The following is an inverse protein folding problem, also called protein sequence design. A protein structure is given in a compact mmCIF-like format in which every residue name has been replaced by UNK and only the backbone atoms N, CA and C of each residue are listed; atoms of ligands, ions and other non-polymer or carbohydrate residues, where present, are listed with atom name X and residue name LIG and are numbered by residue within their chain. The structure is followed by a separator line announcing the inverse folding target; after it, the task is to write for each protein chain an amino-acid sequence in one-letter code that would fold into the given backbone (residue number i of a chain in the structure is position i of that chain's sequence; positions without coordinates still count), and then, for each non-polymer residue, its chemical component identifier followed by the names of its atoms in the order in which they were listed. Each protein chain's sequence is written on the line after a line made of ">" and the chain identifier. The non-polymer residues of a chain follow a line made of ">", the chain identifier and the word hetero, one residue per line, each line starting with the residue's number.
data_IF_318964567815
#
_entry.id   IF_318964567815
#
_cell.length_a   1.000
_cell.length_b   1.000
_cell.length_c   1.000
_cell.angle_alpha   90.00
_cell.angle_beta   90.00
_cell.angle_gamma   90.00
#
_symmetry.space_group_name_H-M   'P 1'
#
loop_
_entity.id
_entity.type
_entity.pdbx_description
1 polymer ?
#
# COMPACT_ATOMS: atom_id res chain seq x y z
N UNK A 1 -10.31 61.63 13.24
CA UNK A 1 -11.38 60.35 13.85
C UNK A 1 -12.71 61.02 14.00
N UNK A 2 -13.07 61.96 15.37
CA UNK A 2 -13.82 62.64 15.72
C UNK A 2 -14.86 63.43 14.62
N UNK A 3 -14.16 63.54 13.99
CA UNK A 3 -14.59 65.02 12.73
C UNK A 3 -15.47 63.81 11.48
N UNK A 4 -15.06 62.82 11.24
CA UNK A 4 -15.11 61.38 10.68
C UNK A 4 -16.34 60.83 10.75
N UNK A 5 -16.47 60.83 12.56
CA UNK A 5 -17.66 60.18 12.97
C UNK A 5 -18.97 61.49 12.97
N UNK A 6 -18.62 62.16 13.20
CA UNK A 6 -19.80 63.75 12.78
C UNK A 6 -20.72 63.64 11.32
N UNK A 7 -19.97 63.57 10.45
CA UNK A 7 -19.57 63.46 9.14
C UNK A 7 -20.25 62.25 8.75
N UNK A 8 -20.68 61.06 9.66
CA UNK A 8 -21.64 59.94 9.42
C UNK A 8 -22.63 59.94 9.92
N UNK A 9 -22.87 60.63 11.36
CA UNK A 9 -24.01 60.63 11.90
C UNK A 9 -25.03 61.56 11.63
N UNK A 10 -24.43 62.88 10.82
CA UNK A 10 -25.32 63.85 10.65
C UNK A 10 -25.86 63.68 9.12
N UNK A 11 -25.56 62.67 8.54
CA UNK A 11 -25.70 62.63 7.06
C UNK A 11 -26.31 61.54 6.91
N UNK A 12 -28.04 61.52 7.25
CA UNK A 12 -28.50 60.43 7.33
C UNK A 12 -28.99 59.60 6.04
N UNK A 13 -28.51 59.25 5.28
CA UNK A 13 -27.66 58.52 4.00
C UNK A 13 -27.29 57.22 4.59
N UNK A 14 -26.13 57.60 5.63
CA UNK A 14 -24.76 56.67 6.47
C UNK A 14 -25.08 55.71 7.62
N UNK A 15 -26.47 55.92 8.03
CA UNK A 15 -26.55 55.42 9.63
C UNK A 15 -26.44 53.93 9.20
N UNK A 16 -27.56 53.79 7.98
CA UNK A 16 -27.84 52.23 7.93
C UNK A 16 -26.37 51.26 7.17
N UNK A 17 -25.83 52.09 6.94
CA UNK A 17 -24.09 51.29 6.50
C UNK A 17 -23.35 50.82 8.09
N UNK A 18 -23.18 52.22 8.70
CA UNK A 18 -22.84 51.99 10.09
C UNK A 18 -23.77 50.74 10.84
N UNK A 19 -24.75 50.91 10.99
CA UNK A 19 -25.67 49.96 11.62
C UNK A 19 -25.46 47.85 11.24
N UNK A 20 -25.38 47.88 9.84
CA UNK A 20 -25.28 46.77 9.51
C UNK A 20 -23.87 46.43 9.19
N UNK A 21 -22.55 47.63 9.33
CA UNK A 21 -21.50 46.80 10.04
C UNK A 21 -21.31 46.56 11.07
N UNK A 22 -21.87 46.63 11.97
CA UNK A 22 -22.32 46.66 13.52
C UNK A 22 -22.31 45.53 13.14
N UNK A 23 -23.71 45.08 13.05
CA UNK A 23 -24.28 43.65 13.13
C UNK A 23 -23.28 42.44 12.32
N UNK A 24 -23.14 43.11 11.10
CA UNK A 24 -22.03 41.75 10.76
C UNK A 24 -21.15 41.73 11.45
N UNK A 25 -20.31 42.77 12.18
CA UNK A 25 -19.35 42.35 13.26
C UNK A 25 -19.74 41.97 14.41
N UNK A 26 -20.95 41.33 14.88
CA UNK A 26 -21.24 40.96 16.16
C UNK A 26 -21.82 39.52 15.61
N UNK A 27 -22.18 38.93 14.09
CA UNK A 27 -22.13 38.11 13.49
C UNK A 27 -21.16 37.37 13.49
N UNK A 28 -19.78 37.89 12.92
CA UNK A 28 -18.49 37.55 12.96
C UNK A 28 -17.91 37.22 14.35
N UNK A 29 -18.19 37.78 15.09
CA UNK A 29 -18.12 37.86 16.65
C UNK A 29 -18.41 36.27 17.24
N UNK A 30 -19.54 36.31 17.06
CA UNK A 30 -20.47 34.88 17.58
C UNK A 30 -20.15 33.88 16.93
N UNK A 31 -19.77 33.85 15.56
CA UNK A 31 -19.23 32.81 14.80
C UNK A 31 -17.85 32.32 14.98
N UNK A 32 -16.95 33.48 15.61
CA UNK A 32 -15.80 32.57 16.14
C UNK A 32 -15.83 32.44 17.14
N UNK A 33 -16.61 32.62 18.18
CA UNK A 33 -16.54 32.48 19.86
C UNK A 33 -17.39 31.35 19.54
N UNK A 34 -18.28 30.60 18.70
CA UNK A 34 -18.94 29.48 17.96
C UNK A 34 -17.80 28.18 17.62
N UNK A 35 -16.83 28.65 16.64
CA UNK A 35 -15.76 28.24 16.25
C UNK A 35 -14.76 27.51 17.60
N UNK A 36 -14.34 28.93 18.18
CA UNK A 36 -13.71 28.69 19.30
C UNK A 36 -14.38 27.34 20.85
N UNK A 37 -15.81 26.96 20.78
CA UNK A 37 -16.31 26.72 21.29
C UNK A 37 -16.16 25.29 21.23
N UNK A 38 -16.68 25.32 19.50
CA UNK A 38 -16.46 23.73 19.25
C UNK A 38 -15.14 22.79 19.05
N UNK A 39 -14.38 23.59 18.45
CA UNK A 39 -12.85 23.39 18.35
C UNK A 39 -12.76 22.63 20.17
N UNK A 40 -12.62 23.81 21.45
CA UNK A 40 -13.17 23.45 22.45
C UNK A 40 -13.40 21.65 23.05
N UNK A 41 -14.57 21.78 22.46
CA UNK A 41 -15.61 20.38 22.61
C UNK A 41 -14.83 19.40 21.78
N UNK A 42 -14.27 19.51 20.45
CA UNK A 42 -13.63 18.06 20.13
C UNK A 42 -12.50 18.27 20.58
N UNK A 43 -11.82 19.38 21.33
CA UNK A 43 -10.46 18.40 22.20
C UNK A 43 -10.85 17.93 23.71
N UNK A 44 -11.52 18.47 24.10
CA UNK A 44 -12.29 17.86 25.75
C UNK A 44 -12.84 16.10 25.03
N UNK A 45 -13.68 16.04 24.32
CA UNK A 45 -14.14 14.65 23.68
C UNK A 45 -12.98 14.14 23.34
N UNK A 46 -12.10 14.92 22.58
CA UNK A 46 -11.12 13.80 22.18
C UNK A 46 -10.06 13.19 23.24
N UNK A 47 -10.10 14.40 24.22
CA UNK A 47 -9.01 14.11 25.18
C UNK A 47 -9.77 12.93 26.17
N UNK A 48 -10.46 13.04 27.19
CA UNK A 48 -11.73 12.09 28.02
C UNK A 48 -11.20 11.11 27.09
N UNK A 49 -11.92 11.09 25.66
CA UNK A 49 -11.68 9.14 24.99
C UNK A 49 -10.28 8.69 24.84
N UNK A 50 -9.29 9.74 24.67
CA UNK A 50 -7.98 8.90 24.73
C UNK A 50 -7.01 8.85 26.54
N UNK A 51 -7.82 9.02 27.24
CA UNK A 51 -7.38 8.82 28.74
C UNK A 51 -8.61 7.29 28.93
N UNK A 52 -9.58 7.23 28.21
CA UNK A 52 -10.71 5.51 28.59
C UNK A 52 -9.84 5.07 27.79
N UNK A 53 -8.88 5.15 26.81
CA UNK A 53 -8.39 4.04 25.97
C UNK A 53 -6.94 3.75 26.59
N UNK A 54 -6.48 4.93 27.04
CA UNK A 54 -5.26 4.66 27.79
C UNK A 54 -5.54 3.42 29.02
N UNK A 55 -6.39 3.92 29.95
CA UNK A 55 -6.70 3.16 30.92
C UNK A 55 -6.90 1.87 30.57
N UNK A 56 -7.35 1.40 29.47
CA UNK A 56 -7.92 0.46 28.49
C UNK A 56 -7.04 -0.81 28.35
N UNK A 57 -6.01 0.05 27.49
CA UNK A 57 -4.76 -0.48 26.84
C UNK A 57 -4.07 -1.53 28.11
N UNK A 58 -4.23 -0.37 29.23
CA UNK A 58 -2.98 -0.50 30.71
C UNK A 58 -3.64 -1.45 31.09
N UNK A 59 -5.28 -2.13 31.36
CA UNK A 59 -5.66 -3.07 31.87
C UNK A 59 -5.63 -4.50 30.82
N UNK A 60 -5.85 -4.46 29.89
CA UNK A 60 -5.74 -5.43 28.56
C UNK A 60 -4.39 -6.32 28.60
N UNK A 61 -2.83 -4.73 28.77
CA UNK A 61 -1.93 -5.36 28.71
C UNK A 61 -1.01 -5.90 30.13
N UNK A 62 -2.00 -6.51 31.45
CA UNK A 62 -1.52 -6.67 32.61
C UNK A 62 -2.33 -8.00 32.26
N UNK A 63 -3.49 -7.98 31.47
CA UNK A 63 -4.19 -9.40 31.48
C UNK A 63 -4.11 -10.17 30.22
N UNK A 64 -3.59 -10.00 29.30
CA UNK A 64 -2.16 -10.30 28.12
C UNK A 64 -0.86 -11.41 28.79
N UNK A 65 -0.46 -9.83 29.40
CA UNK A 65 0.77 -10.53 30.35
C UNK A 65 0.63 -12.06 31.19
N UNK A 66 -0.93 -11.38 32.33
CA UNK A 66 -1.03 -12.78 32.65
C UNK A 66 -1.99 -14.11 31.91
N UNK A 67 -1.90 -14.14 31.01
CA UNK A 67 -2.76 -15.14 29.56
C UNK A 67 -1.26 -15.73 29.57
N UNK A 68 -0.46 -15.33 28.99
CA UNK A 68 0.61 -15.71 28.13
C UNK A 68 1.57 -16.59 29.52
N UNK A 69 1.84 -15.96 30.45
CA UNK A 69 3.36 -16.09 31.39
C UNK A 69 2.63 -16.49 32.45
N UNK A 70 1.44 -16.29 33.04
CA UNK A 70 0.81 -17.68 34.04
C UNK A 70 0.63 -18.45 34.12
N UNK A 71 1.24 -19.36 34.77
CA UNK A 71 0.58 -20.92 35.10
C UNK A 71 0.07 -21.19 35.48
N UNK A 72 -0.62 -20.41 36.63
CA UNK A 72 -1.71 -20.22 37.47
C UNK A 72 -2.97 -19.69 37.02
N UNK A 73 -2.82 -19.14 35.45
CA UNK A 73 -3.86 -18.58 34.67
C UNK A 73 -4.83 -19.02 35.10
N UNK A 74 -6.57 -18.66 35.59
CA UNK A 74 -7.70 -19.58 35.71
C UNK A 74 -8.06 -19.22 33.79
N UNK A 75 -9.19 -19.90 33.25
CA UNK A 75 -9.58 -19.80 31.90
C UNK A 75 -10.72 -19.28 32.65
N UNK A 76 -11.62 -18.92 33.30
CA UNK A 76 -12.79 -18.37 34.20
C UNK A 76 -12.46 -16.86 33.87
N UNK A 77 -11.32 -16.42 34.13
CA UNK A 77 -11.01 -14.84 33.81
C UNK A 77 -11.18 -14.36 32.55
N UNK A 78 -10.72 -15.19 31.58
CA UNK A 78 -11.26 -14.55 29.95
C UNK A 78 -12.59 -14.29 30.00
N UNK A 79 -13.24 -15.42 30.47
CA UNK A 79 -14.82 -14.96 30.06
C UNK A 79 -15.40 -13.58 31.13
N UNK A 80 -14.86 -13.14 32.17
CA UNK A 80 -15.15 -12.52 33.53
C UNK A 80 -14.08 -11.26 32.16
N UNK A 81 -13.34 -11.30 31.89
CA UNK A 81 -12.47 -9.84 31.12
C UNK A 81 -13.47 -9.13 30.17
N UNK A 82 -13.90 -10.78 29.16
CA UNK A 82 -14.56 -10.54 28.02
C UNK A 82 -15.90 -10.03 28.52
N UNK A 83 -16.85 -10.32 29.60
CA UNK A 83 -17.95 -9.48 30.14
C UNK A 83 -17.84 -8.04 30.65
N UNK A 84 -16.89 -8.15 31.00
CA UNK A 84 -16.76 -6.64 31.88
C UNK A 84 -16.07 -5.44 31.25
N UNK A 85 -14.83 -6.27 30.49
CA UNK A 85 -14.15 -4.99 29.56
C UNK A 85 -14.01 -4.95 27.95
N UNK A 86 -14.50 -5.96 27.26
CA UNK A 86 -14.88 -6.19 25.80
C UNK A 86 -16.08 -5.99 25.62
N UNK A 87 -16.96 -4.65 26.02
CA UNK A 87 -18.34 -4.55 25.77
C UNK A 87 -18.91 -3.53 25.26
N UNK A 88 -17.82 -2.30 25.27
CA UNK A 88 -18.36 -0.85 24.10
C UNK A 88 -17.34 -1.24 23.32
N UNK A 89 -18.32 -0.51 21.72
CA UNK A 89 -17.71 -0.30 20.82
C UNK A 89 -16.05 -0.11 20.45
N UNK A 90 -15.66 1.25 21.66
CA UNK A 90 -14.23 1.29 22.08
C UNK A 90 -13.63 0.35 22.29
N UNK A 91 -13.97 -0.25 23.34
CA UNK A 91 -13.24 -1.39 23.44
C UNK A 91 -12.99 -2.50 23.00
N UNK A 92 -13.72 -2.94 22.22
CA UNK A 92 -14.26 -4.06 21.53
C UNK A 92 -12.42 -3.59 20.18
N UNK A 93 -12.88 -2.51 19.45
CA UNK A 93 -11.95 -1.85 18.81
C UNK A 93 -10.64 -1.72 19.37
N UNK A 94 -10.12 -1.20 20.54
CA UNK A 94 -8.92 -1.31 21.32
C UNK A 94 -8.58 -2.57 21.18
N UNK A 95 -9.16 -3.13 21.63
CA UNK A 95 -8.67 -5.02 22.30
C UNK A 95 -8.41 -5.49 20.98
N UNK A 96 -9.11 -5.29 20.10
CA UNK A 96 -8.73 -6.12 18.92
C UNK A 96 -7.55 -5.62 18.41
N UNK A 97 -7.18 -3.91 18.44
CA UNK A 97 -5.90 -3.19 17.73
C UNK A 97 -4.85 -3.70 18.43
N UNK A 98 -4.90 -4.16 20.20
CA UNK A 98 -3.76 -4.79 20.79
C UNK A 98 -3.40 -5.96 20.52
N UNK A 99 -4.26 -6.96 20.33
CA UNK A 99 -4.24 -8.42 20.35
C UNK A 99 -3.62 -8.30 18.93
N UNK A 100 -3.96 -7.78 17.90
CA UNK A 100 -3.59 -7.49 16.68
C UNK A 100 -1.60 -7.17 16.96
N UNK A 101 -1.31 -6.15 17.13
CA UNK A 101 0.03 -5.85 17.38
C UNK A 101 1.01 -6.83 18.34
N UNK A 102 0.21 -7.42 19.36
CA UNK A 102 0.63 -8.77 20.01
C UNK A 102 0.81 -9.71 18.58
N UNK A 103 -0.10 -10.28 17.83
CA UNK A 103 -0.27 -11.60 17.56
C UNK A 103 1.30 -11.05 15.98
N UNK A 104 1.29 -9.85 15.99
CA UNK A 104 2.57 -9.36 15.08
C UNK A 104 4.24 -9.08 15.85
N UNK A 105 4.12 -9.17 16.95
CA UNK A 105 5.42 -8.80 17.48
C UNK A 105 5.91 -10.52 18.31
N UNK A 106 5.18 -11.08 18.39
CA UNK A 106 5.23 -12.48 18.91
C UNK A 106 5.24 -13.95 17.97
N UNK A 107 5.97 -14.67 17.77
CA UNK A 107 5.98 -15.90 16.85
C UNK A 107 5.47 -16.84 17.92
N UNK A 108 5.32 -18.57 17.06
CA UNK A 108 5.52 -19.13 17.71
C UNK A 108 4.28 -20.01 18.73
N UNK A 109 4.14 -20.73 19.86
CA UNK A 109 3.13 -20.93 20.69
C UNK A 109 2.55 -19.44 21.36
N UNK A 110 3.14 -18.41 21.64
CA UNK A 110 3.06 -17.63 22.07
C UNK A 110 1.82 -16.82 21.10
N UNK A 111 1.98 -16.62 19.90
CA UNK A 111 1.34 -16.44 18.72
C UNK A 111 -0.17 -17.17 18.35
N UNK A 112 0.14 -18.43 18.97
CA UNK A 112 -1.02 -19.19 18.72
C UNK A 112 -1.96 -18.87 20.22
N UNK A 113 -0.98 -18.90 20.81
CA UNK A 113 -2.25 -18.35 22.69
C UNK A 113 -3.13 -17.11 22.15
N UNK A 114 -2.10 -15.92 21.35
CA UNK A 114 -2.65 -14.67 20.98
C UNK A 114 -4.47 -14.91 20.47
N UNK A 115 -3.90 -15.86 19.72
CA UNK A 115 -4.52 -16.18 18.78
C UNK A 115 -6.11 -16.64 18.56
N UNK A 116 -5.52 -17.79 20.08
CA UNK A 116 -7.27 -18.28 20.49
C UNK A 116 -7.45 -17.51 21.84
N UNK A 117 -6.84 -16.69 22.21
CA UNK A 117 -7.28 -15.09 22.88
C UNK A 117 -8.48 -14.79 21.93
N UNK A 118 -8.08 -14.44 20.86
CA UNK A 118 -8.91 -13.50 19.99
C UNK A 118 -10.10 -13.88 20.35
N UNK A 119 -10.37 -15.32 19.57
CA UNK A 119 -11.76 -16.07 19.77
C UNK A 119 -12.20 -15.97 20.98
N UNK A 120 -12.08 -16.09 21.86
CA UNK A 120 -12.40 -16.24 23.33
C UNK A 120 -13.07 -15.27 23.70
N UNK A 121 -12.16 -13.88 23.14
CA UNK A 121 -13.08 -12.73 23.57
C UNK A 121 -13.79 -12.18 22.42
N UNK A 122 -14.58 -12.92 21.62
CA UNK A 122 -15.51 -12.82 20.71
C UNK A 122 -15.29 -11.69 19.60
N UNK A 123 -14.05 -11.43 19.23
CA UNK A 123 -13.52 -10.20 18.44
C UNK A 123 -13.66 -10.81 16.90
N UNK A 124 -14.16 -12.10 16.45
CA UNK A 124 -14.13 -12.06 15.41
C UNK A 124 -15.36 -11.26 14.70
N UNK A 125 -16.56 -11.28 15.52
CA UNK A 125 -18.01 -11.19 15.08
C UNK A 125 -17.69 -9.17 15.28
N UNK A 126 -16.60 -8.31 15.31
CA UNK A 126 -16.43 -6.94 15.06
C UNK A 126 -16.08 -7.37 13.22
N UNK A 127 -14.95 -8.25 13.03
CA UNK A 127 -13.90 -8.56 11.94
C UNK A 127 -15.15 -8.63 10.73
N UNK A 128 -15.93 -9.24 10.78
CA UNK A 128 -17.17 -9.92 9.77
C UNK A 128 -17.98 -8.69 9.53
N UNK A 129 -18.57 -8.00 10.65
CA UNK A 129 -19.02 -6.91 10.70
C UNK A 129 -18.69 -5.48 9.94
N UNK A 130 -17.38 -5.54 9.79
CA UNK A 130 -16.71 -4.69 9.11
C UNK A 130 -16.13 -4.57 8.10
N UNK A 131 -15.70 -6.17 7.76
CA UNK A 131 -15.44 -6.88 6.02
C UNK A 131 -16.90 -6.71 5.50
N UNK A 132 -17.93 -6.54 5.88
CA UNK A 132 -19.39 -6.21 5.29
C UNK A 132 -19.77 -4.76 5.19
N UNK A 133 -19.15 -3.71 5.82
CA UNK A 133 -19.47 -2.25 5.84
C UNK A 133 -19.36 -1.68 4.47
N UNK A 134 -20.38 -0.54 4.07
CA UNK A 134 -20.11 0.23 3.12
C UNK A 134 -18.54 0.98 2.93
N UNK A 135 -18.12 1.64 4.17
CA UNK A 135 -17.33 2.43 4.44
C UNK A 135 -15.97 1.85 4.25
N UNK A 136 -15.05 2.32 2.81
CA UNK A 136 -13.73 0.88 2.70
C UNK A 136 -12.89 0.97 3.76
N UNK A 137 -12.69 1.83 4.77
CA UNK A 137 -11.93 2.01 5.57
C UNK A 137 -11.87 0.84 6.57
N UNK A 138 -13.55 0.56 6.83
CA UNK A 138 -13.98 -0.23 7.72
C UNK A 138 -13.35 -2.02 6.90
N UNK A 139 -13.97 -1.88 5.82
CA UNK A 139 -13.43 -3.14 5.02
C UNK A 139 -11.82 -3.71 4.80
N UNK A 140 -11.02 -2.55 4.89
CA UNK A 140 -9.92 -3.04 4.83
C UNK A 140 -9.16 -3.20 6.56
N UNK A 141 -9.81 -2.12 7.47
CA UNK A 141 -9.60 -3.17 8.76
C UNK A 141 -10.08 -4.39 9.12
N UNK A 142 -11.24 -4.68 8.45
CA UNK A 142 -11.87 -6.26 8.98
C UNK A 142 -10.87 -7.05 8.33
N UNK A 143 -10.47 -7.14 6.71
CA UNK A 143 -9.52 -7.96 6.07
C UNK A 143 -8.57 -7.57 6.79
N UNK A 144 -7.84 -6.78 7.18
CA UNK A 144 -6.29 -6.85 7.96
C UNK A 144 -7.00 -7.48 8.78
N UNK A 145 -7.97 -7.61 10.29
CA UNK A 145 -8.18 -8.53 10.90
C UNK A 145 -7.61 -9.88 10.40
N UNK A 146 -9.01 -10.47 10.06
CA UNK A 146 -8.79 -11.96 9.23
C UNK A 146 -7.83 -12.42 8.94
N UNK A 147 -6.92 -11.63 8.23
CA UNK A 147 -5.52 -12.05 7.16
C UNK A 147 -4.13 -12.26 8.53
N UNK A 148 -4.87 -11.05 9.36
CA UNK A 148 -3.40 -11.22 10.35
C UNK A 148 -3.72 -12.63 11.67
N UNK A 149 -5.39 -12.97 11.69
CA UNK A 149 -5.61 -13.75 12.87
C UNK A 149 -5.69 -15.40 12.18
N UNK A 150 -5.95 -15.31 10.75
CA UNK A 150 -5.75 -16.52 10.01
C UNK A 150 -7.40 -17.01 9.38
N UNK A 151 -8.43 -16.11 9.85
CA UNK A 151 -9.56 -16.18 9.73
C UNK A 151 -9.75 -16.66 8.43
N UNK A 152 -10.89 -17.57 8.25
CA UNK A 152 -10.70 -18.18 6.44
C UNK A 152 -12.32 -17.22 6.46
N UNK A 153 -12.35 -16.62 5.68
CA UNK A 153 -13.52 -15.50 5.08
C UNK A 153 -14.08 -16.85 3.81
N UNK A 154 -15.24 -16.51 3.44
CA UNK A 154 -16.14 -16.85 2.35
C UNK A 154 -14.92 -16.44 1.15
N UNK A 155 -14.49 -16.80 -0.09
CA UNK A 155 -13.94 -16.82 -0.79
C UNK A 155 -14.19 -15.54 -1.86
N UNK A 156 -15.45 -15.76 -2.05
CA UNK A 156 -16.36 -14.48 -3.11
C UNK A 156 -16.60 -13.61 -2.73
N UNK A 157 -16.50 -13.35 -1.02
CA UNK A 157 -15.84 -12.04 -0.39
C UNK A 157 -14.39 -11.18 -0.79
N UNK A 158 -13.66 -12.60 -0.62
CA UNK A 158 -12.34 -11.81 -0.80
C UNK A 158 -12.16 -11.47 -1.62
N UNK A 159 -12.68 -12.33 -2.94
CA UNK A 159 -12.23 -12.05 -4.22
C UNK A 159 -13.24 -10.56 -4.89
N UNK A 160 -14.21 -10.29 -4.66
CA UNK A 160 -15.03 -8.87 -4.38
C UNK A 160 -14.18 -7.61 -3.76
N UNK A 161 -13.58 -7.75 -2.83
CA UNK A 161 -12.74 -7.09 -2.28
C UNK A 161 -11.26 -6.96 -2.79
N UNK A 162 -10.52 -7.99 -3.17
CA UNK A 162 -9.34 -7.88 -4.27
C UNK A 162 -9.96 -7.02 -5.45
N UNK A 163 -10.94 -6.89 -6.05
CA UNK A 163 -11.47 -6.04 -6.64
C UNK A 163 -12.24 -4.64 -6.76
N UNK A 164 -12.39 -4.10 -5.33
CA UNK A 164 -12.63 -2.98 -5.01
C UNK A 164 -12.33 -1.95 -5.83
N UNK A 165 -12.95 -0.58 -5.52
CA UNK A 165 -12.78 0.61 -5.93
C UNK A 165 -11.38 1.34 -5.27
N UNK A 166 -11.20 0.92 -4.50
CA UNK A 166 -10.61 1.04 -3.06
C UNK A 166 -9.12 0.54 -3.20
N UNK A 167 -8.20 0.93 -3.46
CA UNK A 167 -7.22 0.58 -3.40
C UNK A 167 -6.43 -0.05 -2.10
N UNK A 168 -6.82 0.48 -1.08
CA UNK A 168 -6.51 0.17 0.05
C UNK A 168 -7.19 -1.53 0.84
N UNK A 169 -8.45 -1.30 0.52
CA UNK A 169 -9.13 -2.46 0.30
C UNK A 169 -8.61 -3.64 -0.82
N UNK A 170 -8.32 -3.23 -1.19
CA UNK A 170 -7.35 -4.22 -2.55
C UNK A 170 -5.89 -4.67 -2.09
N UNK A 171 -5.54 -3.72 -1.69
CA UNK A 171 -4.46 -4.60 -0.96
C UNK A 171 -4.01 -5.08 0.42
N UNK A 172 -5.18 -4.89 1.37
CA UNK A 172 -5.73 -5.83 2.54
C UNK A 172 -6.14 -7.11 1.91
N UNK A 173 -7.12 -7.30 0.65
CA UNK A 173 -7.27 -8.78 0.33
C UNK A 173 -5.90 -9.29 -0.43
N UNK A 174 -5.44 -8.46 -0.95
CA UNK A 174 -4.02 -9.29 -1.47
C UNK A 174 -3.16 -9.39 -0.61
N UNK A 175 -2.81 -9.36 0.65
CA UNK A 175 -1.90 -9.70 1.35
C UNK A 175 -2.72 -10.91 2.34
N UNK A 176 -4.30 -10.30 2.11
CA UNK A 176 -4.77 -12.33 3.09
C UNK A 176 -4.37 -13.20 2.20
N UNK A 177 -4.91 -12.73 0.59
CA UNK A 177 -4.87 -14.43 -0.57
C UNK A 177 -3.09 -14.68 -0.14
N UNK A 178 -2.14 -13.86 0.06
CA UNK A 178 -0.67 -14.61 0.35
C UNK A 178 -0.58 -14.96 1.71
N UNK A 179 -1.22 -14.26 2.77
CA UNK A 179 -0.91 -15.03 4.03
C UNK A 179 -1.33 -16.11 4.18
N UNK A 180 -2.70 -16.21 3.80
CA UNK A 180 -3.95 -17.57 4.00
C UNK A 180 -3.39 -18.29 3.00
N UNK A 181 -3.15 -18.26 2.18
CA UNK A 181 -2.30 -19.84 1.47
C UNK A 181 -1.47 -20.79 1.79
N UNK A 182 -1.75 -21.95 1.05
CA UNK A 182 -0.98 -23.17 1.89
C UNK A 182 -0.30 -23.30 1.08
N UNK A 183 -0.27 -23.06 -0.64
CA UNK A 183 0.61 -23.75 -1.89
C UNK A 183 0.79 -22.50 -2.94
N UNK A 184 -0.11 -21.76 -3.08
CA UNK A 184 -0.16 -20.82 -4.72
C UNK A 184 -0.14 -19.36 -3.76
N UNK A 185 0.42 -18.59 -3.18
CA UNK A 185 0.11 -17.42 -2.91
C UNK A 185 -0.11 -16.53 -3.71
N UNK A 186 0.63 -16.23 -5.13
CA UNK A 186 -0.20 -15.31 -5.71
C UNK A 186 -1.14 -16.30 -6.66
N UNK A 187 -2.08 -16.94 -6.81
CA UNK A 187 -3.31 -17.08 -7.66
C UNK A 187 -4.26 -16.96 -7.62
N UNK A 188 -4.29 -15.71 -6.39
CA UNK A 188 -5.46 -14.31 -6.67
C UNK A 188 -5.12 -13.78 -7.86
N UNK A 189 -4.03 -13.95 -8.85
CA UNK A 189 -3.77 -12.57 -9.76
C UNK A 189 -4.62 -12.89 -10.92
N UNK A 190 -4.99 -14.44 -10.79
CA UNK A 190 -5.69 -15.32 -11.96
C UNK A 190 -7.28 -14.57 -11.73
N UNK A 191 -7.86 -13.83 -11.03
CA UNK A 191 -8.67 -13.29 -10.51
C UNK A 191 -8.57 -11.86 -9.78
N UNK A 192 -7.33 -10.95 -10.30
CA UNK A 192 -7.28 -9.86 -10.23
C UNK A 192 -7.65 -8.84 -11.93
N UNK A 193 -8.86 -8.13 -11.59
CA UNK A 193 -9.31 -7.27 -12.24
C UNK A 193 -8.70 -5.75 -12.71
N UNK A 194 -7.84 -5.46 -11.76
CA UNK A 194 -7.51 -4.25 -11.65
C UNK A 194 -5.96 -4.27 -12.00
N UNK A 195 -5.88 -2.55 -12.49
CA UNK A 195 -3.86 -2.72 -12.14
C UNK A 195 -3.50 -2.73 -10.78
N UNK A 196 -2.12 -3.73 -10.58
CA UNK A 196 -1.78 -3.63 -9.76
C UNK A 196 -0.56 -2.11 -9.81
N UNK A 197 -0.90 -1.30 -8.11
CA UNK A 197 0.13 -0.22 -8.25
C UNK A 197 1.15 -0.39 -7.43
N UNK A 198 1.96 0.68 -7.42
CA UNK A 198 3.44 0.31 -7.37
C UNK A 198 4.16 -0.01 -5.58
N UNK A 199 2.85 0.35 -5.17
CA UNK A 199 2.66 0.08 -3.05
C UNK A 199 2.19 -1.66 -3.48
N UNK A 200 1.18 -1.82 -3.98
CA UNK A 200 0.65 -3.22 -4.30
C UNK A 200 1.58 -4.67 -4.39
N UNK A 201 2.36 -4.13 -5.68
CA UNK A 201 3.79 -4.74 -5.82
C UNK A 201 5.15 -4.72 -4.71
N UNK A 202 5.44 -3.39 -4.16
CA UNK A 202 5.95 -3.83 -2.89
C UNK A 202 5.77 -4.90 -1.88
N UNK A 203 4.56 -4.82 -1.57
CA UNK A 203 3.90 -5.70 -0.56
C UNK A 203 3.81 -6.93 -1.18
N UNK A 204 3.78 -7.22 -2.13
CA UNK A 204 3.48 -9.00 -2.57
C UNK A 204 4.99 -9.24 -2.46
N UNK A 205 6.00 -8.42 -3.05
CA UNK A 205 7.61 -8.75 -2.84
C UNK A 205 7.52 -9.13 -1.43
N UNK A 206 7.08 -8.27 -0.59
CA UNK A 206 7.95 -8.07 0.86
C UNK A 206 7.08 -9.67 1.27
N UNK A 207 5.96 -9.54 0.76
CA UNK A 207 5.46 -10.92 1.61
C UNK A 207 5.85 -12.07 1.16
N UNK A 208 6.46 -12.04 -0.09
CA UNK A 208 6.86 -13.22 -0.92
C UNK A 208 8.20 -13.64 -0.23
N UNK A 209 8.84 -12.40 0.41
CA UNK A 209 10.43 -13.24 1.23
C UNK A 209 10.38 -13.74 2.57
N UNK A 210 8.91 -13.68 3.04
CA UNK A 210 8.97 -14.57 4.14
C UNK A 210 8.39 -16.02 3.81
N UNK A 211 8.04 -15.87 2.47
CA UNK A 211 7.35 -17.15 2.17
C UNK A 211 8.64 -18.65 1.98
N UNK A 212 8.27 -19.72 2.87
CA UNK A 212 9.20 -20.74 2.99
C UNK A 212 9.06 -21.95 2.16
N UNK A 213 8.17 -21.87 0.89
CA UNK A 213 7.91 -23.08 -0.23
C UNK A 213 8.32 -22.71 -1.46
N UNK A 214 8.30 -23.58 -2.68
CA UNK A 214 8.70 -23.20 -3.44
C UNK A 214 8.24 -21.73 -4.39
N UNK A 215 9.18 -21.01 -4.74
CA UNK A 215 8.72 -19.79 -5.42
C UNK A 215 7.85 -19.70 -6.57
N UNK A 216 7.25 -19.10 -6.92
CA UNK A 216 6.02 -18.84 -7.71
C UNK A 216 6.73 -18.70 -9.22
N UNK A 217 6.65 -19.56 -10.25
CA UNK A 217 6.42 -19.23 -11.93
C UNK A 217 5.83 -18.03 -12.19
N UNK A 218 6.80 -16.97 -11.93
CA UNK A 218 5.85 -15.99 -12.88
C UNK A 218 5.55 -15.99 -14.09
N UNK A 219 6.04 -17.09 -14.97
CA UNK A 219 5.45 -16.36 -16.32
C UNK A 219 3.92 -17.17 -16.12
N UNK A 220 3.45 -18.11 -15.52
CA UNK A 220 2.15 -18.19 -15.57
C UNK A 220 1.03 -16.99 -15.94
N UNK A 221 1.64 -15.59 -15.62
CA UNK A 221 0.97 -14.33 -15.75
C UNK A 221 0.95 -13.42 -16.74
N UNK A 222 2.38 -13.91 -17.29
CA UNK A 222 2.67 -12.85 -18.67
C UNK A 222 1.46 -12.55 -19.76
N UNK A 223 0.74 -13.79 -19.66
CA UNK A 223 -0.83 -13.37 -20.83
C UNK A 223 -2.14 -12.82 -19.73
N UNK A 224 -1.13 -12.00 -18.44
CA UNK A 224 -2.59 -11.73 -18.12
C UNK A 224 -3.03 -9.98 -18.23
N UNK A 225 -4.68 -10.25 -18.65
CA UNK A 225 -5.26 -8.72 -19.17
C UNK A 225 -4.42 -7.53 -18.68
N UNK A 226 -3.88 -7.56 -17.21
CA UNK A 226 -3.33 -6.28 -17.00
C UNK A 226 -1.68 -5.86 -17.13
N UNK A 227 -1.64 -4.98 -18.12
CA UNK A 227 -0.12 -4.89 -18.42
C UNK A 227 0.65 -4.73 -16.95
N UNK A 228 0.33 -3.59 -16.05
CA UNK A 228 0.97 -3.57 -14.71
C UNK A 228 0.73 -5.17 -13.76
N UNK A 229 0.41 -5.87 -13.94
CA UNK A 229 0.76 -7.64 -13.63
C UNK A 229 1.85 -8.36 -14.47
N UNK A 230 1.60 -8.20 -15.94
CA UNK A 230 2.58 -8.57 -16.73
C UNK A 230 3.93 -7.86 -16.44
N UNK A 231 4.11 -6.71 -16.27
CA UNK A 231 5.40 -5.45 -16.00
C UNK A 231 5.79 -6.35 -14.53
N UNK A 232 4.92 -6.62 -13.42
CA UNK A 232 5.30 -7.10 -11.96
C UNK A 232 5.75 -8.81 -12.46
N UNK A 233 5.19 -9.39 -13.33
CA UNK A 233 5.81 -10.49 -13.08
C UNK A 233 6.77 -10.44 -14.04
N UNK A 234 7.49 -9.85 -15.26
CA UNK A 234 8.43 -9.72 -15.56
C UNK A 234 9.91 -9.52 -14.89
N UNK A 235 9.26 -8.19 -14.00
CA UNK A 235 10.74 -7.45 -12.86
C UNK A 235 10.94 -9.01 -11.90
N UNK A 236 9.88 -9.54 -11.25
CA UNK A 236 9.77 -10.72 -10.60
C UNK A 236 10.59 -12.36 -11.02
N UNK A 237 10.77 -12.17 -12.37
CA UNK A 237 11.72 -13.67 -13.30
C UNK A 237 12.78 -13.08 -13.30
N UNK A 238 13.28 -12.06 -13.13
CA UNK A 238 14.24 -11.54 -12.68
C UNK A 238 14.87 -11.04 -11.39
N UNK A 239 14.10 -10.79 -10.65
CA UNK A 239 14.36 -10.66 -9.19
C UNK A 239 14.34 -12.03 -8.28
N UNK A 240 13.95 -13.26 -8.86
CA UNK A 240 14.15 -14.93 -8.15
C UNK A 240 15.07 -15.61 -9.15
N UNK A 241 15.81 -15.30 -9.91
CA UNK A 241 16.50 -15.69 -11.22
C UNK A 241 15.89 -16.87 -12.08
N UNK A 242 14.49 -16.85 -12.24
CA UNK A 242 13.80 -17.70 -12.86
C UNK A 242 13.93 -17.69 -15.02
N UNK A 243 15.91 -18.40 -15.01
CA UNK A 243 16.06 -17.95 -16.08
C UNK A 243 15.67 -19.06 -17.66
N UNK A 244 15.07 -20.31 -16.91
CA UNK A 244 13.85 -20.60 -17.86
C UNK A 244 12.80 -20.04 -18.37
N UNK A 245 12.61 -18.93 -17.55
CA UNK A 245 11.74 -18.27 -18.36
C UNK A 245 12.09 -17.27 -18.79
N UNK A 246 13.11 -17.23 -19.33
CA UNK A 246 14.09 -15.79 -20.54
C UNK A 246 13.52 -15.37 -21.93
N UNK A 247 13.12 -17.09 -22.28
CA UNK A 247 12.58 -16.78 -23.44
C UNK A 247 11.26 -16.51 -23.61
N UNK A 248 10.61 -16.51 -22.47
CA UNK A 248 8.68 -16.34 -22.89
C UNK A 248 8.78 -14.38 -22.78
N UNK A 249 10.64 -13.80 -21.91
CA UNK A 249 9.73 -12.63 -21.75
C UNK A 249 10.63 -11.94 -23.00
N UNK A 250 10.91 -12.31 -24.03
CA UNK A 250 11.81 -11.92 -25.17
C UNK A 250 10.98 -11.06 -25.86
N UNK A 251 9.35 -11.51 -26.17
CA UNK A 251 8.81 -11.02 -27.36
C UNK A 251 8.16 -9.52 -26.73
N UNK A 252 8.64 -9.33 -25.40
CA UNK A 252 8.26 -7.82 -24.92
C UNK A 252 9.07 -6.86 -25.12
N UNK A 253 10.29 -7.13 -25.70
CA UNK A 253 11.14 -6.68 -26.15
C UNK A 253 11.03 -5.33 -27.38
N UNK A 254 9.68 -6.07 -27.70
CA UNK A 254 8.80 -5.08 -29.23
C UNK A 254 7.17 -4.65 -28.54
N UNK A 255 6.81 -4.74 -27.17
CA UNK A 255 5.41 -5.10 -26.89
C UNK A 255 5.18 -3.15 -26.65
N UNK A 256 3.90 -2.91 -27.59
CA UNK A 256 3.53 -1.39 -27.90
C UNK A 256 3.37 -0.86 -26.46
N UNK A 257 3.13 -1.47 -25.48
CA UNK A 257 3.82 -0.58 -23.96
C UNK A 257 4.59 -0.91 -23.42
N UNK A 258 5.36 1.01 -23.14
CA UNK A 258 6.33 1.28 -23.33
C UNK A 258 7.15 0.80 -21.93
N UNK A 259 6.16 0.51 -20.91
CA UNK A 259 6.15 0.10 -19.44
C UNK A 259 7.01 -1.40 -19.37
N UNK A 260 5.99 -2.29 -20.43
CA UNK A 260 6.92 -3.62 -20.60
C UNK A 260 7.74 -4.43 -21.07
N UNK A 261 8.07 -2.90 -22.13
CA UNK A 261 9.44 -3.01 -23.13
C UNK A 261 10.70 -2.63 -22.13
N UNK A 262 10.25 -1.65 -21.04
CA UNK A 262 11.54 -0.64 -20.80
C UNK A 262 11.58 -2.23 -19.38
N UNK A 263 10.78 -3.20 -18.85
CA UNK A 263 11.19 -4.25 -17.82
C UNK A 263 11.23 -5.42 -18.64
N UNK A 264 11.16 -5.28 -19.79
CA UNK A 264 12.17 -6.58 -20.74
C UNK A 264 13.19 -6.14 -20.86
N UNK A 265 13.53 -4.92 -20.89
CA UNK A 265 14.85 -4.79 -21.04
C UNK A 265 15.75 -5.02 -19.87
N UNK A 266 15.15 -4.56 -18.93
CA UNK A 266 15.56 -4.87 -17.03
C UNK A 266 16.06 -5.99 -16.96
N UNK A 267 15.00 -7.23 -17.06
CA UNK A 267 15.03 -8.02 -17.19
C UNK A 267 16.01 -9.18 -17.97
N UNK A 268 16.08 -8.47 -19.25
CA UNK A 268 17.35 -9.49 -20.21
C UNK A 268 18.99 -8.56 -19.62
N UNK A 269 18.92 -7.06 -18.96
CA UNK A 269 20.09 -7.14 -18.54
C UNK A 269 20.30 -7.54 -17.24
N UNK A 270 19.46 -8.06 -16.06
CA UNK A 270 19.86 -8.83 -15.02
C UNK A 270 20.21 -9.95 -15.17
N UNK A 271 19.10 -10.98 -16.22
CA UNK A 271 19.90 -12.04 -16.84
C UNK A 271 20.61 -12.74 -17.44
N UNK A 272 21.38 -11.30 -18.03
CA UNK A 272 22.72 -11.45 -18.73
C UNK A 272 22.37 -12.18 -19.90
N UNK A 273 21.09 -12.12 -20.98
CA UNK A 273 21.13 -12.36 -22.10
C UNK A 273 21.37 -11.51 -23.38
N UNK A 274 23.04 -12.30 -23.56
CA UNK A 274 23.30 -11.79 -24.96
C UNK A 274 22.66 -10.95 -25.93
N UNK A 275 21.84 -11.85 -26.20
CA UNK A 275 20.90 -11.95 -27.75
C UNK A 275 19.83 -10.97 -27.74
N UNK A 276 18.98 -10.53 -26.80
CA UNK A 276 18.54 -9.31 -26.49
C UNK A 276 18.74 -8.52 -27.32
N UNK A 277 20.44 -8.04 -27.10
CA UNK A 277 21.13 -6.67 -27.70
C UNK A 277 20.59 -6.52 -29.17
N UNK A 278 21.02 -7.25 -29.73
CA UNK A 278 20.67 -7.52 -31.10
C UNK A 278 18.98 -6.89 -31.60
N UNK A 279 18.04 -7.65 -30.90
CA UNK A 279 16.60 -7.27 -30.71
C UNK A 279 16.29 -5.61 -30.85
N UNK A 280 16.89 -5.44 -29.50
CA UNK A 280 16.29 -3.64 -28.96
C UNK A 280 16.85 -2.93 -30.33
N UNK A 281 18.39 -3.33 -30.42
CA UNK A 281 19.02 -2.16 -31.73
C UNK A 281 18.57 -1.55 -32.65
N UNK A 282 17.74 -2.56 -33.08
CA UNK A 282 16.99 -2.84 -34.09
C UNK A 282 15.75 -1.73 -34.11
N UNK A 283 15.30 -1.40 -33.18
CA UNK A 283 14.50 -0.41 -32.85
C UNK A 283 14.97 0.95 -31.97
N UNK A 284 16.11 1.00 -31.60
CA UNK A 284 16.60 2.31 -30.89
C UNK A 284 16.47 3.37 -31.08
N UNK A 285 16.48 3.71 -32.54
CA UNK A 285 16.39 5.08 -33.08
C UNK A 285 14.71 5.78 -32.82
N UNK A 286 13.75 4.84 -33.03
CA UNK A 286 12.44 4.58 -32.52
C UNK A 286 11.52 4.98 -30.95
N UNK A 287 12.32 4.33 -30.20
CA UNK A 287 12.50 3.98 -28.62
C UNK A 287 12.44 5.71 -27.81
N UNK A 288 11.51 6.11 -27.06
CA UNK A 288 11.90 7.09 -26.36
C UNK A 288 12.81 7.03 -25.31
N UNK A 289 12.92 8.27 -24.97
CA UNK A 289 14.25 8.53 -23.74
C UNK A 289 14.55 7.20 -22.69
N UNK A 290 13.53 7.23 -22.17
CA UNK A 290 13.73 6.33 -21.02
C UNK A 290 13.89 4.80 -21.69
N UNK A 291 12.96 4.37 -22.36
CA UNK A 291 13.94 3.17 -22.74
C UNK A 291 15.34 3.26 -23.83
N UNK A 292 15.52 4.12 -24.47
CA UNK A 292 16.71 3.73 -24.94
C UNK A 292 18.01 4.32 -23.50
N UNK A 293 18.37 4.80 -22.78
CA UNK A 293 19.02 4.58 -21.40
C UNK A 293 18.81 3.22 -21.16
N UNK A 294 17.35 2.66 -20.85
CA UNK A 294 17.71 1.09 -20.65
C UNK A 294 18.33 0.37 -21.33
N UNK A 295 18.52 0.25 -22.58
CA UNK A 295 19.14 0.11 -23.67
C UNK A 295 20.76 0.26 -23.60
N UNK A 296 21.03 1.80 -23.43
CA UNK A 296 22.31 1.94 -23.02
C UNK A 296 23.03 0.89 -22.13
N UNK A 297 22.29 0.88 -20.89
CA UNK A 297 22.27 -0.13 -20.04
C UNK A 297 22.72 -1.47 -20.25
N UNK A 298 21.61 -1.47 -20.73
CA UNK A 298 21.78 -3.30 -20.97
C UNK A 298 23.17 -3.79 -22.32
N UNK A 299 23.67 -2.70 -23.10
CA UNK A 299 24.36 -2.47 -24.03
C UNK A 299 25.77 -2.58 -23.02
N UNK A 300 26.43 -2.15 -22.14
CA UNK A 300 27.14 -1.60 -21.26
C UNK A 300 27.47 -2.90 -20.31
N UNK A 301 26.41 -3.39 -19.70
CA UNK A 301 26.65 -4.83 -18.84
C UNK A 301 26.56 -6.07 -19.87
N UNK A 302 26.24 -6.35 -20.99
CA UNK A 302 25.74 -7.33 -21.34
C UNK A 302 26.46 -7.95 -22.55
N UNK A 303 26.16 -6.13 -23.46
CA UNK A 303 26.48 -5.95 -24.85
C UNK A 303 28.05 -5.91 -25.04
N UNK A 304 28.17 -5.45 -26.33
CA UNK A 304 29.83 -5.45 -26.40
C UNK A 304 29.85 -3.60 -27.01
N UNK A 305 31.35 -3.09 -26.97
CA UNK A 305 31.75 -2.10 -28.23
C UNK A 305 31.23 -2.00 -29.45
N UNK A 306 31.28 -2.91 -30.10
CA UNK A 306 30.77 -3.09 -31.45
C UNK A 306 29.31 -2.47 -31.94
N UNK A 307 28.50 -3.18 -30.94
CA UNK A 307 26.87 -2.62 -30.62
C UNK A 307 26.73 -1.45 -30.67
N UNK A 308 27.34 -1.49 -28.97
CA UNK A 308 27.46 0.31 -29.17
C UNK A 308 28.01 1.69 -29.78
N UNK A 309 28.90 1.13 -30.70
CA UNK A 309 29.25 2.14 -31.47
C UNK A 309 28.14 2.11 -32.80
N UNK A 310 27.92 1.47 -33.24
CA UNK A 310 26.12 0.94 -34.16
C UNK A 310 25.26 2.21 -33.88
N UNK A 311 25.30 2.58 -32.85
CA UNK A 311 24.34 3.80 -32.11
C UNK A 311 24.92 5.32 -32.58
N UNK A 312 26.12 5.41 -32.36
CA UNK A 312 26.88 6.50 -32.84
C UNK A 312 26.29 7.75 -33.72
N UNK A 313 25.76 7.27 -34.80
CA UNK A 313 25.02 7.97 -36.31
C UNK A 313 22.99 8.12 -35.46
N UNK A 314 22.96 7.30 -34.95
CA UNK A 314 21.46 7.41 -34.03
C UNK A 314 21.43 8.67 -32.71
N UNK A 315 22.38 8.80 -32.61
CA UNK A 315 22.57 9.80 -31.39
C UNK A 315 22.49 11.49 -32.13
N UNK A 316 22.42 11.28 -32.98
CA UNK A 316 22.32 13.00 -34.11
C UNK A 316 20.61 13.20 -33.63
N UNK A 317 20.34 14.11 -33.05
CA UNK A 317 18.87 14.87 -32.70
C UNK A 317 18.59 14.67 -31.42
N UNK A 318 19.02 13.14 -30.57
CA UNK A 318 18.72 12.86 -29.07
C UNK A 318 19.01 13.90 -28.37
N UNK A 319 18.32 13.82 -27.16
CA UNK A 319 18.36 14.89 -26.03
C UNK A 319 20.15 14.68 -25.24
N UNK A 320 20.76 15.63 -25.29
CA UNK A 320 21.51 15.51 -24.29
C UNK A 320 22.02 14.39 -22.95
N UNK A 321 20.69 14.05 -22.36
CA UNK A 321 21.21 13.12 -21.25
C UNK A 321 21.30 11.61 -21.85
N UNK A 322 20.63 11.60 -22.99
CA UNK A 322 20.93 9.98 -23.86
C UNK A 322 22.31 10.02 -24.32
N UNK A 323 22.73 11.19 -25.16
CA UNK A 323 24.32 11.25 -25.26
C UNK A 323 25.27 11.48 -24.18
N UNK A 324 25.27 11.69 -22.92
CA UNK A 324 25.93 11.54 -21.51
C UNK A 324 25.93 9.87 -21.23
N UNK A 325 24.52 9.25 -21.42
CA UNK A 325 24.34 8.04 -21.41
C UNK A 325 25.32 6.98 -21.70
N UNK A 326 25.32 7.46 -23.53
CA UNK A 326 26.07 6.88 -24.20
C UNK A 326 27.74 7.24 -23.97
N UNK A 327 27.99 8.20 -23.64
CA UNK A 327 29.63 8.37 -23.67
C UNK A 327 30.52 7.51 -22.20
N UNK A 328 29.50 7.67 -21.35
CA UNK A 328 29.32 7.31 -19.80
C UNK A 328 29.58 5.40 -20.11
N UNK A 329 28.86 4.73 -21.21
CA UNK A 329 28.84 3.50 -21.89
C UNK A 329 30.41 3.39 -22.56
N UNK A 330 30.57 3.98 -23.44
CA UNK A 330 31.86 3.39 -24.47
C UNK A 330 32.97 4.36 -23.31
N UNK A 331 32.75 4.88 -22.36
CA UNK A 331 34.22 4.97 -21.29
C UNK A 331 33.90 4.11 -20.51
N UNK A 332 33.12 2.98 -20.45
CA UNK A 332 33.34 1.77 -19.96
C UNK A 332 33.85 0.67 -20.74
N UNK A 333 33.83 0.32 -22.14
CA UNK A 333 34.49 -0.32 -22.64
C UNK A 333 36.02 -0.07 -23.11
N UNK A 334 36.51 1.20 -23.04
CA UNK A 334 37.69 1.75 -23.03
C UNK A 334 38.38 1.46 -21.81
N UNK A 335 38.33 1.23 -20.93
CA UNK A 335 38.78 1.07 -19.45
C UNK A 335 39.38 -0.17 -19.60
#
# INVERSE_FOLDING_TARGET
>A
MEKFYDYIYYNSGLEWIVNVNILISLLFLLLILLLILFILYLRVYKNLRNIKKAEHVEKLTDFINGYLFDTEFEEASIEEFRAHHVRSKLQKKVTTKEILIYSQNFKGEANASIKKLFFRLELDGLAFKEIASRKWYLRARGMHTVSNMGIKIQESTAVRLLNDKRVEVRLQSLLYFIKLSQKYPLNFLYRLEEPLTIWQQIHIEDALKGYKEEIPDFSKWLNHKQPTVIGFCIKQISAFDQYENVEKVIPFLEHPEEMLKKEAVRCMRKMGNHESVDIVLTNFASENNTIKKEILKLIKEVGSYNQLQTLSYELNGDNEEIKIEYLKAEEYFLK
#
